data_IF_276582513380
#
_entry.id   IF_276582513380
#
_cell.length_a   1.000
_cell.length_b   1.000
_cell.length_c   1.000
_cell.angle_alpha   90.00
_cell.angle_beta   90.00
_cell.angle_gamma   90.00
#
_symmetry.space_group_name_H-M   'P 1'
#
loop_
_entity.id
_entity.type
_entity.pdbx_description
1 polymer ?
#
# COMPACT_ATOMS: atom_id res chain seq x y z
N UNK A 1 -4.80 8.57 19.81
CA UNK A 1 -5.87 7.73 18.57
C UNK A 1 -6.79 8.12 17.52
N UNK A 2 -7.78 9.03 17.74
CA UNK A 2 -8.25 9.52 17.00
C UNK A 2 -7.71 10.79 16.52
N UNK A 3 -6.54 10.90 16.18
CA UNK A 3 -5.59 12.34 14.99
C UNK A 3 -4.93 11.17 14.42
N UNK A 4 -4.60 9.92 14.65
CA UNK A 4 -4.57 8.73 13.65
C UNK A 4 -5.22 8.27 12.40
N UNK A 5 -6.55 8.07 13.01
CA UNK A 5 -7.59 7.86 12.40
C UNK A 5 -7.91 9.28 11.11
N UNK A 6 -7.77 10.29 11.62
CA UNK A 6 -8.08 11.15 11.10
C UNK A 6 -7.41 11.33 9.90
N UNK A 7 -5.89 11.48 10.76
CA UNK A 7 -4.94 11.25 8.69
C UNK A 7 -5.21 10.42 7.82
N UNK A 8 -5.89 8.94 8.27
CA UNK A 8 -6.37 8.02 7.38
C UNK A 8 -7.31 8.94 6.28
N UNK A 9 -8.58 9.17 6.99
CA UNK A 9 -9.68 9.43 6.69
C UNK A 9 -9.49 11.19 6.25
N UNK A 10 -8.75 11.21 6.08
CA UNK A 10 -8.07 12.74 5.21
C UNK A 10 -7.46 12.26 3.61
N UNK A 11 -6.40 11.18 3.85
CA UNK A 11 -5.71 11.10 3.36
C UNK A 11 -6.43 10.49 1.95
N UNK A 12 -7.09 9.23 2.46
CA UNK A 12 -7.23 8.06 1.51
C UNK A 12 -9.00 9.73 0.83
N UNK A 13 -9.58 10.11 1.37
CA UNK A 13 -10.78 10.95 0.74
C UNK A 13 -10.13 11.75 -0.11
N UNK A 14 -8.63 12.28 0.19
CA UNK A 14 -8.42 13.38 -1.07
C UNK A 14 -7.32 12.75 -2.26
N UNK A 15 -7.49 11.25 -2.45
CA UNK A 15 -7.40 10.50 -3.38
C UNK A 15 -7.51 10.30 -4.53
N UNK A 16 -7.06 11.14 -5.65
CA UNK A 16 -7.18 11.58 -7.06
C UNK A 16 -8.74 11.65 -7.16
N UNK A 17 -8.90 12.76 -6.35
CA UNK A 17 -10.31 13.76 -6.11
C UNK A 17 -11.33 12.91 -5.84
N UNK A 18 -11.34 11.80 -4.71
CA UNK A 18 -12.38 10.96 -4.50
C UNK A 18 -12.49 10.46 -5.33
N UNK A 19 -12.31 10.19 -6.94
CA UNK A 19 -13.09 9.65 -7.45
C UNK A 19 -12.83 7.86 -7.33
N UNK A 20 -11.85 7.67 -6.62
CA UNK A 20 -11.14 6.14 -6.20
C UNK A 20 -12.32 5.81 -4.70
N UNK A 21 -13.77 6.52 -4.61
CA UNK A 21 -14.41 6.11 -3.39
C UNK A 21 -14.49 7.10 -2.21
N UNK A 22 -15.65 7.82 -1.88
CA UNK A 22 -15.96 8.56 -0.85
C UNK A 22 -16.62 8.15 0.01
N UNK A 23 -15.89 7.23 0.91
CA UNK A 23 -16.13 6.51 2.45
C UNK A 23 -15.29 6.08 3.02
N UNK A 24 -14.42 7.06 3.39
CA UNK A 24 -13.13 6.51 4.12
C UNK A 24 -13.60 5.93 5.47
N UNK A 25 -14.63 6.58 5.97
CA UNK A 25 -15.12 5.54 7.36
C UNK A 25 -15.45 4.49 7.51
N UNK A 26 -16.03 3.88 6.52
CA UNK A 26 -17.09 2.77 5.79
C UNK A 26 -15.35 1.88 6.08
N UNK A 27 -14.35 1.95 4.97
CA UNK A 27 -13.20 1.98 4.88
C UNK A 27 -11.71 2.01 5.65
N UNK A 28 -12.04 2.51 6.54
CA UNK A 28 -11.01 2.61 7.96
C UNK A 28 -10.58 1.45 8.32
N UNK A 29 -10.81 0.96 8.70
CA UNK A 29 -10.65 -0.45 9.44
C UNK A 29 -9.48 -0.77 8.18
N UNK A 30 -9.84 -1.46 7.18
CA UNK A 30 -9.64 -2.09 6.08
C UNK A 30 -8.09 -1.50 5.36
N UNK A 31 -8.27 -0.04 5.14
CA UNK A 31 -7.49 1.02 5.10
C UNK A 31 -6.49 1.05 6.23
N UNK A 32 -6.48 1.42 7.43
CA UNK A 32 -5.10 0.58 8.69
C UNK A 32 -4.65 -1.04 8.89
N UNK A 33 -5.43 -1.73 7.90
CA UNK A 33 -5.19 -3.41 8.11
C UNK A 33 -4.57 -3.23 7.37
N UNK A 34 -4.29 -2.70 5.24
CA UNK A 34 -3.04 -2.69 5.17
C UNK A 34 -2.03 -2.13 5.18
N UNK A 35 -2.27 -1.09 5.77
CA UNK A 35 -0.89 -0.04 6.09
C UNK A 35 -0.14 -1.06 7.34
N UNK A 36 -0.62 -1.26 8.37
CA UNK A 36 -0.03 -2.04 9.15
C UNK A 36 0.32 -3.29 8.30
N UNK A 37 -0.14 -4.04 7.40
CA UNK A 37 0.00 -5.84 7.31
C UNK A 37 1.50 -5.41 6.47
N UNK A 38 1.10 -4.25 5.49
CA UNK A 38 2.70 -4.47 4.82
C UNK A 38 3.98 -3.44 5.36
N UNK A 39 3.62 -3.55 6.71
CA UNK A 39 4.87 -3.04 7.69
C UNK A 39 5.09 -4.24 8.36
N UNK A 40 4.44 -4.55 8.54
CA UNK A 40 4.37 -6.16 9.43
C UNK A 40 5.23 -7.52 8.57
N UNK A 41 4.86 -7.29 7.18
CA UNK A 41 4.99 -8.55 6.22
C UNK A 41 6.70 -8.10 5.58
N UNK A 42 6.52 -6.97 5.38
CA UNK A 42 8.45 -6.31 5.25
C UNK A 42 9.31 -6.46 6.10
N UNK A 43 8.82 -6.22 7.90
CA UNK A 43 9.60 -6.56 8.90
C UNK A 43 9.83 -7.78 9.08
N UNK A 44 8.90 -9.09 8.86
CA UNK A 44 8.83 -10.59 8.98
C UNK A 44 10.13 -11.10 7.29
N UNK A 45 9.99 -9.90 6.35
CA UNK A 45 10.28 -10.76 5.03
C UNK A 45 12.50 -10.12 5.14
N UNK A 46 12.38 -8.88 6.30
CA UNK A 46 13.74 -8.43 6.19
C UNK A 46 14.32 -9.96 7.26
N UNK A 47 13.73 -9.88 8.41
CA UNK A 47 14.17 -10.85 9.46
C UNK A 47 14.56 -12.53 8.35
N UNK A 48 13.78 -12.81 7.72
CA UNK A 48 13.91 -13.82 6.91
C UNK A 48 14.93 -14.17 5.80
N UNK A 49 14.94 -12.62 5.42
CA UNK A 49 16.12 -12.36 4.43
C UNK A 49 17.57 -12.28 4.93
N UNK A 50 17.82 -12.04 5.96
CA UNK A 50 18.96 -11.59 6.98
C UNK A 50 19.07 -13.09 7.53
N UNK A 51 17.98 -14.09 7.90
CA UNK A 51 18.43 -15.30 8.40
C UNK A 51 19.45 -16.31 7.85
N UNK A 52 20.39 -17.40 7.98
CA UNK A 52 21.17 -17.92 7.97
C UNK A 52 20.21 -19.43 6.86
N UNK A 53 19.06 -19.55 6.83
CA UNK A 53 17.97 -19.97 6.58
C UNK A 53 17.88 -19.67 5.06
N UNK A 54 18.04 -18.65 4.17
CA UNK A 54 17.49 -18.06 3.61
C UNK A 54 18.22 -19.21 2.15
N UNK A 55 17.08 -19.67 0.98
CA UNK A 55 17.11 -20.37 0.25
C UNK A 55 17.61 -18.82 -0.73
N UNK A 56 18.80 -18.90 -1.55
CA UNK A 56 19.18 -17.96 -2.46
C UNK A 56 18.52 -17.92 -4.06
N UNK A 57 17.41 -19.03 -4.02
CA UNK A 57 16.80 -19.48 -5.46
C UNK A 57 15.99 -18.54 -5.72
N UNK A 58 15.81 -17.09 -5.59
CA UNK A 58 15.36 -16.04 -6.36
C UNK A 58 14.92 -16.14 -7.50
N UNK A 59 14.20 -16.00 -8.37
CA UNK A 59 13.97 -16.28 -9.62
C UNK A 59 14.55 -15.13 -10.36
N UNK A 60 15.03 -15.59 -11.58
CA UNK A 60 16.18 -15.12 -12.38
C UNK A 60 15.51 -14.07 -13.18
N UNK A 61 14.30 -14.12 -13.79
CA UNK A 61 13.37 -13.74 -14.65
C UNK A 61 12.96 -11.79 -13.98
N UNK A 62 13.58 -11.11 -13.09
CA UNK A 62 13.79 -10.06 -12.40
C UNK A 62 14.71 -9.61 -12.09
N UNK A 63 15.61 -9.65 -12.59
CA UNK A 63 17.25 -10.01 -12.15
C UNK A 63 17.26 -8.16 -12.48
N UNK A 64 16.42 -7.41 -13.10
CA UNK A 64 16.59 -5.84 -13.09
C UNK A 64 16.44 -4.73 -11.96
N UNK A 65 15.11 -5.87 -10.89
CA UNK A 65 14.88 -5.31 -9.52
C UNK A 65 15.39 -6.01 -8.55
N UNK A 66 15.55 -5.06 -7.13
CA UNK A 66 16.33 -5.89 -6.01
C UNK A 66 15.27 -6.64 -4.92
N UNK A 67 15.61 -7.65 -4.85
CA UNK A 67 14.35 -8.41 -3.12
C UNK A 67 13.76 -7.40 -3.09
N UNK A 68 14.31 -6.10 -2.54
CA UNK A 68 13.50 -5.62 -1.82
C UNK A 68 12.16 -4.76 -2.82
N UNK A 69 12.15 -4.27 -3.91
CA UNK A 69 11.79 -3.88 -5.12
C UNK A 69 10.40 -5.14 -5.14
N UNK A 70 11.05 -6.17 -5.74
CA UNK A 70 10.50 -7.51 -5.82
C UNK A 70 9.22 -7.76 -4.53
N UNK A 71 9.84 -7.33 -3.49
CA UNK A 71 9.00 -7.96 -2.50
C UNK A 71 7.43 -6.67 -2.76
N UNK A 72 7.83 -5.16 -2.71
CA UNK A 72 6.87 -4.53 -3.09
C UNK A 72 6.27 -4.70 -4.02
N UNK A 73 6.17 -5.01 -5.40
CA UNK A 73 5.90 -5.87 -6.38
C UNK A 73 5.26 -6.87 -6.05
N UNK A 74 5.53 -7.86 -5.60
CA UNK A 74 4.86 -8.37 -5.10
C UNK A 74 3.53 -8.82 -3.95
N UNK A 75 3.32 -7.53 -3.78
CA UNK A 75 2.40 -6.79 -2.89
C UNK A 75 1.71 -6.27 -3.68
N UNK A 76 1.88 -5.46 -4.60
CA UNK A 76 1.14 -4.42 -5.32
C UNK A 76 0.43 -5.47 -6.37
N UNK A 77 1.25 -6.55 -6.89
CA UNK A 77 0.30 -7.76 -7.84
C UNK A 77 -0.85 -8.53 -7.42
N UNK A 78 -0.94 -8.60 -6.03
CA UNK A 78 -1.92 -9.52 -5.49
C UNK A 78 -3.29 -8.47 -5.69
N UNK A 79 -3.38 -7.48 -5.75
CA UNK A 79 -3.95 -5.93 -5.99
C UNK A 79 -4.76 -5.73 -7.85
N UNK A 80 -3.52 -6.42 -8.54
CA UNK A 80 -4.14 -6.25 -9.91
C UNK A 80 -5.56 -6.80 -10.35
N UNK A 81 -6.10 -5.39 -10.34
CA UNK A 81 -7.76 -6.12 -11.14
C UNK A 81 -7.85 -4.98 -12.06
N UNK A 82 -9.09 -5.36 -12.62
CA UNK A 82 -10.29 -4.86 -13.71
C UNK A 82 -11.18 -4.89 -13.47
N UNK A 83 -11.62 -3.72 -13.21
CA UNK A 83 -13.32 -3.75 -12.71
C UNK A 83 -14.05 -3.06 -14.05
N UNK A 84 -15.07 -3.31 -14.55
CA UNK A 84 -16.00 -2.25 -15.38
C UNK A 84 -16.83 -1.80 -14.30
N UNK A 85 -17.75 -0.24 -14.96
CA UNK A 85 -17.98 0.67 -14.64
C UNK A 85 -18.88 0.35 -13.31
N UNK A 86 -19.86 -0.98 -14.18
CA UNK A 86 -20.78 -1.07 -13.01
C UNK A 86 -20.65 -2.10 -12.00
N UNK A 87 -19.15 -2.78 -11.96
CA UNK A 87 -18.76 -3.22 -11.06
C UNK A 87 -18.04 -2.44 -9.71
N UNK A 88 -17.42 -1.02 -9.99
CA UNK A 88 -16.91 0.05 -9.50
C UNK A 88 -18.33 0.58 -8.45
N UNK A 89 -19.10 0.54 -9.24
CA UNK A 89 -20.53 1.20 -8.76
C UNK A 89 -20.98 0.24 -7.66
N UNK A 90 -21.36 -1.11 -7.87
CA UNK A 90 -21.60 -2.01 -7.06
C UNK A 90 -20.30 -2.13 -6.26
N UNK A 91 -19.42 -2.06 -5.80
CA UNK A 91 -17.94 -2.03 -5.55
C UNK A 91 -18.06 -1.26 -4.37
N UNK A 92 -18.25 -0.25 -4.63
CA UNK A 92 -18.40 1.55 -4.06
C UNK A 92 -19.40 1.12 -2.65
N UNK A 93 -20.49 0.49 -3.08
CA UNK A 93 -21.75 0.55 -2.13
C UNK A 93 -22.00 -0.68 -1.10
N UNK A 94 -21.16 -2.16 -1.95
CA UNK A 94 -20.98 -3.31 -0.93
C UNK A 94 -20.05 -3.98 0.32
N UNK A 95 -19.01 -3.31 -0.80
CA UNK A 95 -17.25 -3.83 -0.25
C UNK A 95 -16.71 -2.97 1.03
N UNK A 96 -16.00 -3.15 1.81
CA UNK A 96 -15.62 -2.63 3.23
C UNK A 96 -14.32 -2.01 2.52
N UNK A 97 -13.74 -2.17 1.49
CA UNK A 97 -12.25 -2.22 1.10
C UNK A 97 -12.04 -1.23 0.38
N UNK A 98 -10.94 0.44 0.12
CA UNK A 98 -10.92 0.73 -0.63
C UNK A 98 -10.42 0.20 -2.17
N UNK A 99 -11.06 1.13 -3.42
CA UNK A 99 -10.56 0.24 -4.34
C UNK A 99 -8.96 -0.31 -4.51
N UNK A 100 -8.73 -1.15 -5.30
CA UNK A 100 -7.56 -2.29 -5.38
C UNK A 100 -5.77 -0.87 -5.23
N UNK A 101 -5.85 -0.53 -6.56
CA UNK A 101 -5.53 0.60 -6.77
C UNK A 101 -5.04 1.64 -5.29
N UNK A 102 -6.19 2.07 -4.51
CA UNK A 102 -5.89 2.43 -3.51
C UNK A 102 -4.79 1.88 -2.47
N UNK A 103 -5.79 0.53 -2.42
CA UNK A 103 -4.94 -0.68 -1.48
C UNK A 103 -3.53 -0.61 -1.16
N UNK A 104 -3.11 -0.42 -2.78
CA UNK A 104 -1.61 -0.10 -2.93
C UNK A 104 -1.01 0.82 -2.98
N UNK A 105 -1.38 1.98 -3.42
CA UNK A 105 -0.28 3.09 -3.72
C UNK A 105 -0.45 3.62 -1.99
N UNK A 106 -1.72 3.96 -1.31
CA UNK A 106 -1.76 4.73 0.20
C UNK A 106 -0.88 4.23 0.78
N UNK A 107 -0.60 3.06 0.85
CA UNK A 107 -0.14 2.00 2.26
C UNK A 107 1.64 2.28 1.95
N UNK A 108 1.71 2.63 0.30
CA UNK A 108 3.19 2.38 0.08
C UNK A 108 3.55 3.83 0.07
N UNK A 109 2.57 4.62 0.20
CA UNK A 109 3.11 6.11 -0.17
C UNK A 109 3.27 6.44 1.41
N UNK A 110 2.70 6.40 2.33
CA UNK A 110 2.69 6.22 3.47
C UNK A 110 4.02 5.30 4.21
N UNK A 111 4.94 4.69 3.66
CA UNK A 111 6.00 3.89 3.81
C UNK A 111 7.52 4.03 3.48
N UNK A 112 8.20 4.67 4.00
CA UNK A 112 9.59 4.96 3.80
C UNK A 112 10.32 3.99 3.28
N UNK A 113 10.34 2.73 3.39
CA UNK A 113 11.18 1.78 3.28
C UNK A 113 10.72 1.77 1.49
N UNK A 114 9.44 1.42 1.07
CA UNK A 114 9.16 1.42 -0.24
C UNK A 114 9.67 2.85 -1.05
N UNK A 115 9.48 3.98 -0.30
CA UNK A 115 10.21 5.49 -0.73
C UNK A 115 12.05 5.05 -1.22
N UNK A 116 12.23 4.47 0.16
CA UNK A 116 13.96 3.89 -0.13
C UNK A 116 14.23 3.08 -1.65
N UNK A 117 13.40 1.91 -1.51
CA UNK A 117 13.96 0.72 -2.32
C UNK A 117 13.84 1.17 -3.65
N UNK A 118 12.71 2.00 -3.93
CA UNK A 118 12.28 2.82 -5.37
C UNK A 118 13.50 3.91 -5.74
N UNK A 119 14.24 4.70 -4.67
CA UNK A 119 14.58 5.95 -4.84
C UNK A 119 13.90 7.15 -4.99
N UNK A 120 12.22 7.25 -4.30
CA UNK A 120 12.05 7.94 -4.78
C UNK A 120 11.78 9.38 -3.92
N UNK A 121 12.16 10.11 -5.30
CA UNK A 121 12.63 11.72 -4.95
C UNK A 121 11.36 12.72 -3.66
N UNK A 122 11.82 13.18 -2.71
CA UNK A 122 10.84 13.94 -1.72
C UNK A 122 9.78 15.12 -2.59
N UNK A 123 8.45 14.79 -2.34
CA UNK A 123 7.66 15.78 -3.23
C UNK A 123 6.92 14.55 -4.80
N UNK A 124 7.67 13.59 -4.72
CA UNK A 124 7.07 12.76 -5.89
C UNK A 124 5.37 12.25 -5.58
N UNK A 125 4.42 11.52 -6.38
CA UNK A 125 2.99 11.36 -5.68
C UNK A 125 3.13 10.30 -4.86
N UNK A 126 4.30 9.26 -4.60
CA UNK A 126 4.57 7.95 -3.96
C UNK A 126 5.60 8.76 -2.96
N UNK A 127 6.06 9.73 -2.65
CA UNK A 127 6.92 10.12 -1.65
C UNK A 127 6.63 11.34 -1.76
N UNK A 128 5.14 11.66 -1.88
CA UNK A 128 4.84 13.19 -1.08
C UNK A 128 5.51 14.04 0.52
N UNK A 129 5.39 15.49 0.52
CA UNK A 129 5.40 16.03 1.24
C UNK A 129 4.11 16.02 2.45
N UNK A 130 3.30 15.33 1.99
CA UNK A 130 2.29 15.11 2.87
C UNK A 130 2.34 14.14 4.35
N UNK A 131 2.07 14.39 5.14
CA UNK A 131 1.53 13.41 6.28
C UNK A 131 1.81 11.82 6.63
N UNK A 132 2.70 11.61 6.28
CA UNK A 132 2.46 9.60 6.23
C UNK A 132 1.71 9.16 7.37
N UNK A 133 0.33 8.85 6.89
CA UNK A 133 0.20 8.04 8.30
C UNK A 133 0.27 6.57 8.62
N UNK A 134 0.56 6.31 10.08
CA UNK A 134 0.30 5.43 10.56
C UNK A 134 0.05 5.28 12.36
N UNK A 135 -0.67 4.32 12.10
CA UNK A 135 -1.22 3.74 13.67
C UNK A 135 -0.29 2.90 14.60
N UNK A 136 0.88 2.50 14.19
CA UNK A 136 1.77 1.42 14.52
C UNK A 136 2.87 1.67 14.17
#
# INVERSE_FOLDING_TARGET
>A
MEEKFECFIEQYNNYENNKLRPSTRFTLSENIADNAGIRASYKAWKLFTTSPKKNKNLNKSLNQFTDEQIFFIGNAFTYCSVMTEEDKNNYAKTDNHAFPKARVNLPLSNFQAFAKAFECSSGTKMNNNEQKCQLW
#
